data_IF_181506334758
#
_entry.id   IF_181506334758
#
_cell.length_a   1.000
_cell.length_b   1.000
_cell.length_c   1.000
_cell.angle_alpha   90.00
_cell.angle_beta   90.00
_cell.angle_gamma   90.00
#
_symmetry.space_group_name_H-M   'P 1'
#
loop_
_entity.id
_entity.type
_entity.pdbx_description
1 polymer ?
#
# COMPACT_ATOMS: atom_id res chain seq x y z
N UNK A 1 -5.04 -3.56 19.03
CA UNK A 1 -4.75 -3.54 17.82
C UNK A 1 -4.33 -1.52 17.80
N UNK A 2 -3.50 -1.32 17.71
CA UNK A 2 -2.66 0.08 17.22
C UNK A 2 -3.82 0.49 15.72
N UNK A 3 -4.31 1.53 15.96
CA UNK A 3 -5.26 2.09 14.91
C UNK A 3 -4.39 3.40 14.68
N UNK A 4 -4.44 4.22 13.61
CA UNK A 4 -3.55 5.77 13.36
C UNK A 4 -4.71 6.30 11.83
N UNK A 5 -4.73 7.38 12.15
CA UNK A 5 -5.59 8.38 11.51
C UNK A 5 -4.76 9.89 11.33
N UNK A 6 -4.21 10.18 10.33
CA UNK A 6 -3.25 11.44 10.61
C UNK A 6 -2.48 11.22 11.83
N UNK A 7 -2.26 12.51 12.51
CA UNK A 7 -1.72 12.67 13.88
C UNK A 7 -2.48 12.09 14.94
N UNK A 8 -3.53 10.98 14.74
CA UNK A 8 -4.48 10.57 16.04
C UNK A 8 -4.22 8.92 15.96
N UNK A 9 -3.54 8.40 16.82
CA UNK A 9 -3.94 6.92 17.48
C UNK A 9 -4.58 6.38 18.36
N UNK A 10 -5.13 5.49 17.86
CA UNK A 10 -5.83 4.72 19.00
C UNK A 10 -6.16 3.54 18.69
N UNK A 11 -5.76 2.89 20.76
CA UNK A 11 -5.86 1.40 21.13
C UNK A 11 -7.23 0.95 20.85
N UNK A 12 -7.73 -0.10 20.12
CA UNK A 12 -8.69 -1.16 19.94
C UNK A 12 -8.02 -2.54 20.47
N UNK A 13 -8.52 -2.92 21.39
CA UNK A 13 -8.62 -4.54 21.74
C UNK A 13 -10.10 -5.20 20.79
N UNK A 14 -10.83 -4.45 20.59
CA UNK A 14 -12.20 -5.75 19.79
C UNK A 14 -12.23 -5.61 17.77
N UNK A 15 -11.61 -6.37 17.35
CA UNK A 15 -11.69 -6.49 15.95
C UNK A 15 -12.82 -5.93 15.11
N UNK A 16 -14.02 -6.34 15.53
CA UNK A 16 -14.68 -5.56 14.95
C UNK A 16 -15.19 -3.55 15.05
N UNK A 17 -14.69 -3.62 16.16
CA UNK A 17 -14.49 -2.30 16.52
C UNK A 17 -13.01 -1.24 15.39
N UNK A 18 -12.38 -2.59 15.07
CA UNK A 18 -11.08 -1.75 14.39
C UNK A 18 -11.50 -2.24 12.41
N UNK A 19 -12.52 -2.81 12.38
CA UNK A 19 -12.98 -2.43 11.25
C UNK A 19 -13.76 -1.24 10.77
N UNK A 20 -14.88 -1.01 11.92
CA UNK A 20 -15.64 0.06 11.63
C UNK A 20 -14.95 1.05 11.76
N UNK A 21 -13.73 1.56 12.47
CA UNK A 21 -12.36 2.44 12.17
C UNK A 21 -12.07 2.34 10.90
N UNK A 22 -11.61 1.10 10.41
CA UNK A 22 -10.91 1.09 9.18
C UNK A 22 -11.51 2.05 7.77
N UNK A 23 -12.83 1.33 8.34
CA UNK A 23 -14.23 2.33 6.96
C UNK A 23 -14.25 3.62 6.81
N UNK A 24 -13.65 4.11 8.35
CA UNK A 24 -14.03 5.58 8.74
C UNK A 24 -12.29 6.11 8.40
N UNK A 25 -11.33 5.21 7.97
CA UNK A 25 -10.26 5.81 7.52
C UNK A 25 -9.35 5.76 8.88
N UNK A 26 -8.86 4.57 8.97
CA UNK A 26 -7.92 4.13 10.35
C UNK A 26 -7.06 3.86 9.73
N UNK A 27 -5.64 3.52 9.42
CA UNK A 27 -5.02 2.94 9.53
C UNK A 27 -4.16 1.60 10.22
N UNK A 28 -4.27 0.20 9.88
CA UNK A 28 -3.77 -0.55 11.28
C UNK A 28 -1.83 -0.44 11.81
N UNK A 29 -1.86 0.39 12.36
CA UNK A 29 0.10 0.27 12.38
C UNK A 29 0.35 -1.00 13.61
N UNK A 30 -0.48 -1.53 14.42
CA UNK A 30 0.00 -2.86 15.27
C UNK A 30 -0.84 -3.43 15.22
N UNK A 31 -1.16 -4.73 14.89
CA UNK A 31 -1.72 -5.93 15.16
C UNK A 31 -1.32 -6.90 15.37
N UNK A 32 -1.45 -6.81 16.88
CA UNK A 32 -0.78 -8.31 17.75
C UNK A 32 -1.90 -9.61 17.33
N UNK A 33 -1.53 -10.70 15.94
CA UNK A 33 -1.72 -11.45 16.14
C UNK A 33 -3.15 -11.50 14.60
N UNK A 34 -2.89 -11.86 13.63
CA UNK A 34 -2.59 -13.14 12.63
C UNK A 34 -3.04 -12.33 10.96
N UNK A 35 -2.01 -13.29 10.17
CA UNK A 35 -1.74 -12.64 8.82
C UNK A 35 -2.59 -12.87 8.33
N UNK A 36 -3.42 -11.87 7.06
CA UNK A 36 -3.49 -11.83 5.96
C UNK A 36 -4.77 -10.45 5.83
N UNK A 37 -4.27 -9.67 4.10
CA UNK A 37 -4.75 -8.92 3.19
C UNK A 37 -4.99 -7.37 3.98
N UNK A 38 -4.43 -6.95 3.47
CA UNK A 38 -4.77 -4.99 2.91
C UNK A 38 -3.91 -3.81 3.37
N UNK A 39 -3.03 -3.49 2.45
CA UNK A 39 -2.28 -2.51 2.72
C UNK A 39 -1.78 -1.61 4.22
N UNK A 40 -1.00 -1.24 4.45
CA UNK A 40 -0.41 -0.66 4.64
C UNK A 40 0.26 0.22 3.24
N UNK A 41 -0.35 1.56 3.61
CA UNK A 41 -0.41 2.65 2.55
C UNK A 41 0.99 3.13 3.01
N UNK A 42 2.04 1.90 3.44
CA UNK A 42 3.29 2.24 2.90
C UNK A 42 4.16 2.59 1.96
N UNK A 43 4.62 3.31 0.66
CA UNK A 43 5.40 3.36 -0.05
C UNK A 43 6.48 2.57 -0.30
N UNK A 44 5.91 0.97 -0.48
CA UNK A 44 6.68 0.30 -0.82
C UNK A 44 7.57 0.56 -1.85
N UNK A 45 8.82 0.85 -1.98
CA UNK A 45 10.01 1.35 -2.61
C UNK A 45 9.62 0.56 -3.80
N UNK A 46 9.49 1.20 -5.04
CA UNK A 46 9.08 0.58 -6.49
C UNK A 46 10.07 -0.60 -6.43
N UNK A 47 11.34 -0.50 -6.37
CA UNK A 47 12.39 -1.51 -6.26
C UNK A 47 11.79 -2.64 -5.17
N UNK A 48 11.18 -2.69 -4.32
CA UNK A 48 10.34 -4.24 -3.82
C UNK A 48 9.04 -4.52 -4.14
N UNK A 49 8.18 -4.13 -5.36
CA UNK A 49 7.04 -4.31 -5.75
C UNK A 49 7.40 -5.67 -6.90
N UNK A 50 6.40 -6.31 -7.36
CA UNK A 50 6.57 -7.28 -8.22
C UNK A 50 6.46 -6.25 -9.56
N UNK A 51 6.37 -7.50 -10.39
CA UNK A 51 5.90 -6.49 -12.13
C UNK A 51 4.77 -6.21 -12.57
N UNK A 52 4.44 -7.07 -11.87
CA UNK A 52 2.53 -7.10 -11.80
C UNK A 52 2.07 -5.41 -10.82
N UNK A 53 2.58 -5.30 -9.72
CA UNK A 53 2.40 -4.27 -9.06
C UNK A 53 2.95 -3.10 -9.78
N UNK A 54 3.99 -3.42 -10.32
CA UNK A 54 4.81 -2.35 -11.83
C UNK A 54 3.92 -1.73 -12.39
N UNK A 55 3.77 -2.85 -12.98
CA UNK A 55 2.35 -2.75 -14.75
C UNK A 55 0.85 -2.05 -13.91
N UNK A 56 0.83 -2.22 -12.46
CA UNK A 56 -0.48 -1.79 -12.40
C UNK A 56 -0.21 -0.35 -11.72
N UNK A 57 0.83 0.34 -11.18
CA UNK A 57 1.07 1.25 -11.21
C UNK A 57 1.39 2.30 -12.47
N UNK A 58 1.92 1.70 -13.44
CA UNK A 58 2.12 2.06 -14.63
C UNK A 58 0.97 2.68 -15.12
N UNK A 59 -0.43 1.54 -15.37
CA UNK A 59 -1.42 1.83 -16.15
C UNK A 59 -2.18 2.81 -14.83
N UNK A 60 -2.21 2.99 -13.79
CA UNK A 60 -2.44 3.83 -13.06
C UNK A 60 -2.11 5.45 -13.64
N UNK A 61 -0.45 5.83 -13.58
CA UNK A 61 0.06 6.61 -13.95
C UNK A 61 -0.32 7.20 -15.50
N UNK A 62 -0.49 6.36 -15.93
CA UNK A 62 -1.01 6.67 -17.49
C UNK A 62 0.49 6.45 -18.46
N UNK A 63 0.92 5.81 -18.17
CA UNK A 63 2.53 5.34 -18.57
C UNK A 63 1.76 4.42 -19.55
N UNK A 64 2.31 4.46 -21.02
CA UNK A 64 2.09 3.84 -22.28
C UNK A 64 3.28 3.08 -22.73
N UNK A 65 3.28 2.37 -23.49
CA UNK A 65 4.50 1.18 -23.47
C UNK A 65 5.07 0.56 -22.43
N UNK A 66 4.43 0.29 -21.33
CA UNK A 66 4.76 0.09 -20.12
C UNK A 66 4.82 -2.43 -20.42
N UNK A 67 4.05 -2.41 -21.32
CA UNK A 67 3.89 -3.71 -21.33
C UNK A 67 5.27 -4.67 -21.87
N UNK A 68 6.05 -3.40 -22.74
CA UNK A 68 7.71 -3.53 -23.11
C UNK A 68 8.41 -2.96 -22.67
N UNK A 69 8.65 -2.78 -21.95
CA UNK A 69 9.55 -2.53 -20.43
C UNK A 69 9.56 -3.67 -19.56
N UNK A 70 10.88 -3.73 -19.39
CA UNK A 70 11.55 -5.24 -18.37
C UNK A 70 11.49 -4.62 -16.95
N UNK A 71 11.23 -5.00 -16.12
CA UNK A 71 10.94 -5.25 -14.38
C UNK A 71 11.46 -3.92 -14.50
N UNK A 72 13.28 -3.95 -14.43
CA UNK A 72 14.36 -2.88 -14.14
C UNK A 72 13.93 -1.56 -14.69
N UNK A 73 13.79 -1.73 -16.21
CA UNK A 73 13.22 -0.41 -17.10
C UNK A 73 11.97 0.26 -16.23
N UNK A 74 10.62 -0.37 -15.66
CA UNK A 74 9.56 0.03 -15.16
C UNK A 74 9.72 0.00 -14.06
N UNK A 75 10.33 -0.12 -13.18
CA UNK A 75 10.67 0.46 -11.46
C UNK A 75 11.11 1.52 -11.70
N UNK A 76 12.54 1.95 -13.02
CA UNK A 76 13.13 3.42 -12.88
C UNK A 76 12.49 4.42 -12.99
N UNK A 77 11.65 4.25 -14.48
CA UNK A 77 10.82 5.82 -15.03
C UNK A 77 9.91 5.20 -13.70
N UNK A 78 9.12 4.06 -13.76
CA UNK A 78 8.08 4.75 -12.12
C UNK A 78 9.00 5.50 -10.61
N UNK A 79 10.03 5.39 -10.79
CA UNK A 79 10.69 5.99 -9.59
C UNK A 79 11.65 7.81 -10.04
N UNK A 80 10.95 7.56 -11.61
CA UNK A 80 11.78 9.10 -11.88
C UNK A 80 9.99 9.76 -12.26
N UNK A 81 8.99 9.26 -12.33
CA UNK A 81 7.82 9.92 -12.64
C UNK A 81 7.21 10.53 -11.31
N UNK A 82 8.17 9.99 -9.96
CA UNK A 82 7.31 10.53 -8.29
C UNK A 82 7.82 11.70 -7.75
#
# INVERSE_FOLDING_TARGET
>A
MLLKRNNVERVVESPEKAESMIKEGYTVVEAKVLPEKGNPEEEKPIDSMNVTELKALAKKKGLEGYSSLSRDELAEVLKEAE
#
